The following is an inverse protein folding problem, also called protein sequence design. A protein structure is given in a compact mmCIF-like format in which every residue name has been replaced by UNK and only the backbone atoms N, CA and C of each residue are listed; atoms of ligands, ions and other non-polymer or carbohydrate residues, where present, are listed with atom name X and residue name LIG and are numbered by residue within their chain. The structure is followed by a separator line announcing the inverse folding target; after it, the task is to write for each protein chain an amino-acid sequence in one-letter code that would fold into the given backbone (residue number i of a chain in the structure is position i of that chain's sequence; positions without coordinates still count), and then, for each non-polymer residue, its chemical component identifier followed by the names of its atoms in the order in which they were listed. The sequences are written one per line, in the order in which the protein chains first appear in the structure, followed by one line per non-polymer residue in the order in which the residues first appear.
data_IF_241240984652
#
_entry.id   IF_241240984652
#
_cell.length_a   1.000
_cell.length_b   1.000
_cell.length_c   1.000
_cell.angle_alpha   90.00
_cell.angle_beta   90.00
_cell.angle_gamma   90.00
#
_symmetry.space_group_name_H-M   'P 1'
#
loop_
_entity.id
_entity.type
_entity.pdbx_description
1 polymer ?
#
# COMPACT_ATOMS: atom_id res chain seq x y z
N UNK A 1 5.96 21.60 -62.69
CA UNK A 1 5.45 21.23 -61.64
C UNK A 1 6.29 20.09 -60.74
N UNK A 2 7.14 19.66 -60.80
CA UNK A 2 7.78 18.76 -61.03
C UNK A 2 8.81 19.00 -59.68
N UNK A 3 9.23 20.16 -59.45
CA UNK A 3 10.32 19.98 -58.47
C UNK A 3 9.84 19.97 -57.30
N UNK A 4 8.57 21.07 -56.68
CA UNK A 4 8.51 20.93 -55.55
C UNK A 4 8.39 19.42 -54.76
N UNK A 5 7.06 18.55 -55.97
CA UNK A 5 7.49 17.01 -55.13
C UNK A 5 8.09 16.09 -54.71
N UNK A 6 9.51 16.30 -55.72
CA UNK A 6 10.69 16.23 -55.58
C UNK A 6 11.21 16.39 -54.02
N UNK A 7 11.28 17.84 -53.69
CA UNK A 7 11.62 18.59 -52.79
C UNK A 7 10.90 17.94 -50.78
N UNK A 8 9.73 17.72 -51.31
CA UNK A 8 8.67 17.43 -50.60
C UNK A 8 9.17 16.04 -49.96
N UNK A 9 9.26 14.74 -51.10
CA UNK A 9 9.45 13.51 -50.54
C UNK A 9 10.87 13.38 -50.51
N UNK A 10 12.22 14.03 -50.58
CA UNK A 10 13.32 13.82 -49.63
C UNK A 10 13.28 14.72 -48.61
N UNK A 11 12.14 15.55 -48.28
CA UNK A 11 12.06 16.19 -46.66
C UNK A 11 11.51 14.96 -45.99
N UNK A 12 10.35 14.61 -46.65
CA UNK A 12 9.46 13.07 -45.92
C UNK A 12 10.72 11.98 -45.46
N UNK A 13 11.19 11.86 -46.30
CA UNK A 13 12.15 10.81 -45.93
C UNK A 13 13.54 10.76 -45.40
N UNK A 14 13.63 12.31 -44.81
CA UNK A 14 14.40 12.46 -43.91
C UNK A 14 13.95 12.69 -42.70
N UNK A 15 12.89 13.02 -42.44
CA UNK A 15 11.63 13.23 -40.93
C UNK A 15 11.24 11.54 -41.03
N UNK A 16 11.40 10.86 -41.66
CA UNK A 16 10.87 9.73 -41.49
C UNK A 16 11.99 8.57 -40.87
N UNK A 17 13.11 8.63 -41.32
CA UNK A 17 14.21 8.56 -41.02
C UNK A 17 14.80 8.78 -39.35
N UNK A 18 14.32 9.89 -39.47
CA UNK A 18 14.82 10.88 -37.88
C UNK A 18 13.60 10.23 -37.18
N UNK A 19 12.84 9.90 -37.21
CA UNK A 19 11.28 9.52 -36.20
C UNK A 19 11.39 7.86 -35.96
N UNK A 20 11.74 7.59 -37.18
CA UNK A 20 12.44 6.31 -36.90
C UNK A 20 13.46 5.81 -35.89
N UNK A 21 14.64 6.86 -35.89
CA UNK A 21 16.04 6.48 -35.01
C UNK A 21 15.62 7.00 -33.54
N UNK A 22 14.66 8.07 -33.66
CA UNK A 22 14.13 8.52 -32.28
C UNK A 22 12.72 7.27 -31.61
N UNK A 23 12.60 6.66 -32.11
CA UNK A 23 11.80 5.98 -31.95
C UNK A 23 12.09 4.40 -31.88
N UNK A 24 13.30 3.78 -31.96
CA UNK A 24 14.22 3.01 -31.58
C UNK A 24 14.42 3.42 -30.50
N UNK A 25 15.12 4.63 -29.82
CA UNK A 25 15.96 5.40 -29.03
C UNK A 25 15.12 5.12 -27.86
N UNK A 26 13.79 5.72 -27.68
CA UNK A 26 12.79 5.66 -27.04
C UNK A 26 11.95 4.50 -26.98
N UNK A 27 12.14 3.21 -27.63
CA UNK A 27 12.25 1.70 -26.80
C UNK A 27 13.28 1.12 -26.59
N UNK A 28 14.28 1.60 -26.82
CA UNK A 28 15.59 0.91 -25.49
C UNK A 28 15.10 1.65 -24.33
N UNK A 29 14.71 2.83 -23.80
CA UNK A 29 14.87 3.44 -23.03
C UNK A 29 13.35 3.51 -22.27
N UNK A 30 12.70 3.16 -23.11
CA UNK A 30 11.43 2.33 -22.31
C UNK A 30 11.32 1.21 -21.40
N UNK A 31 12.08 0.26 -22.64
CA UNK A 31 12.40 -1.13 -21.79
C UNK A 31 13.42 -1.05 -20.44
N UNK A 32 14.42 0.04 -20.35
CA UNK A 32 15.59 0.02 -19.32
C UNK A 32 14.42 0.80 -18.27
N UNK A 33 13.67 1.98 -18.52
CA UNK A 33 12.59 2.25 -17.48
C UNK A 33 12.05 0.86 -16.71
N UNK A 34 11.32 0.18 -17.81
CA UNK A 34 10.14 -0.64 -17.32
C UNK A 34 11.27 -2.00 -16.46
N UNK A 35 12.55 -2.27 -16.78
CA UNK A 35 12.73 -2.87 -15.55
C UNK A 35 13.22 -2.48 -14.69
N UNK A 36 13.99 -1.79 -14.82
CA UNK A 36 14.09 -0.34 -13.26
C UNK A 36 12.78 -0.66 -12.25
N UNK A 37 11.16 -0.23 -13.16
CA UNK A 37 10.21 -0.15 -12.64
C UNK A 37 10.03 -1.36 -12.08
N UNK A 38 10.30 -2.64 -12.25
CA UNK A 38 9.89 -3.97 -12.07
C UNK A 38 10.70 -4.23 -10.83
N UNK A 39 11.87 -3.82 -11.09
CA UNK A 39 12.41 -3.87 -10.03
C UNK A 39 12.38 -3.31 -8.41
N UNK A 40 12.26 -2.30 -8.69
CA UNK A 40 11.68 -1.46 -7.59
C UNK A 40 10.46 -1.67 -7.47
N UNK A 41 9.65 -2.11 -8.17
CA UNK A 41 8.46 -2.93 -7.51
C UNK A 41 8.76 -3.71 -6.42
N UNK A 42 9.58 -4.81 -6.95
CA UNK A 42 9.87 -6.44 -5.94
C UNK A 42 9.99 -5.59 -4.91
N UNK A 43 11.50 -4.39 -4.71
CA UNK A 43 11.74 -4.33 -3.45
C UNK A 43 11.06 -3.83 -2.56
N UNK A 44 9.70 -3.01 -3.39
CA UNK A 44 8.90 -2.55 -2.52
C UNK A 44 7.97 -3.40 -1.96
N UNK A 45 7.66 -4.24 -2.65
CA UNK A 45 6.78 -5.44 -2.49
C UNK A 45 7.45 -6.03 -0.86
N UNK A 46 8.33 -6.88 -1.36
CA UNK A 46 9.58 -7.49 -0.51
C UNK A 46 9.68 -6.46 1.11
N UNK A 47 10.23 -5.42 1.16
CA UNK A 47 9.96 -4.71 1.97
C UNK A 47 8.60 -4.43 3.08
N UNK A 48 7.34 -4.56 2.21
CA UNK A 48 6.10 -4.50 2.68
C UNK A 48 5.51 -5.53 3.50
N UNK A 49 5.93 -6.59 2.75
CA UNK A 49 5.63 -8.18 3.28
C UNK A 49 6.52 -8.58 4.34
N UNK A 50 7.95 -8.46 4.43
CA UNK A 50 8.88 -7.88 5.73
C UNK A 50 8.12 -7.34 6.64
N UNK A 51 7.69 -5.85 6.34
CA UNK A 51 7.56 -5.08 7.72
C UNK A 51 6.45 -5.41 8.02
N UNK A 52 5.31 -6.20 7.28
CA UNK A 52 4.12 -6.49 7.72
C UNK A 52 3.99 -8.36 8.62
N UNK A 53 5.19 -9.14 7.68
CA UNK A 53 5.37 -10.22 8.89
C UNK A 53 6.40 -10.06 10.39
N UNK A 54 6.83 -8.80 10.59
CA UNK A 54 7.34 -8.11 11.80
C UNK A 54 6.13 -7.68 12.51
N UNK A 55 5.25 -6.74 11.76
CA UNK A 55 3.91 -6.65 12.51
C UNK A 55 3.23 -7.44 13.16
N UNK A 56 2.64 -8.17 12.71
CA UNK A 56 1.72 -9.98 12.77
C UNK A 56 2.41 -10.48 14.08
N UNK A 57 3.74 -10.44 13.77
CA UNK A 57 4.26 -11.38 15.16
C UNK A 57 4.83 -10.91 16.01
N UNK A 58 5.05 -9.44 16.18
CA UNK A 58 4.74 -8.52 17.41
C UNK A 58 3.22 -8.61 17.71
N UNK A 59 2.52 -8.66 16.87
CA UNK A 59 0.98 -8.71 17.15
C UNK A 59 0.28 -9.97 18.49
N UNK A 60 1.18 -10.77 17.46
CA UNK A 60 0.87 -12.14 18.28
C UNK A 60 1.34 -12.58 19.13
N UNK A 61 2.90 -12.15 19.89
CA UNK A 61 3.80 -11.80 20.84
C UNK A 61 2.70 -11.40 21.96
N UNK A 62 2.09 -9.93 21.30
CA UNK A 62 1.69 -8.80 22.66
C UNK A 62 -0.04 -9.51 22.92
N UNK A 63 -0.81 -10.65 21.61
CA UNK A 63 -1.90 -11.29 22.10
C UNK A 63 -1.31 -12.34 23.35
N UNK A 64 -0.25 -12.85 23.05
CA UNK A 64 0.14 -13.87 23.98
C UNK A 64 0.10 -13.49 25.47
N UNK A 65 1.01 -12.26 25.86
CA UNK A 65 1.18 -11.35 26.69
C UNK A 65 0.63 -10.94 27.54
N UNK A 66 -0.52 -10.08 26.80
CA UNK A 66 -1.94 -9.88 27.21
C UNK A 66 -3.23 -10.11 27.51
N UNK A 67 -3.02 -11.88 27.29
CA UNK A 67 -4.03 -12.77 27.36
C UNK A 67 -5.06 -12.28 28.70
N UNK A 68 -4.46 -11.31 29.90
CA UNK A 68 -4.70 -11.45 30.96
C UNK A 68 -5.12 -10.35 31.77
N UNK A 69 -4.05 -9.39 31.12
CA UNK A 69 -4.23 -7.53 31.17
C UNK A 69 -5.75 -7.33 30.44
N UNK A 70 -6.29 -6.43 31.20
CA UNK A 70 -7.76 -5.80 30.51
C UNK A 70 -6.79 -4.06 29.87
N UNK A 71 -6.47 -3.47 29.06
CA UNK A 71 -6.06 -2.71 28.38
C UNK A 71 -6.48 -1.35 29.09
N UNK A 72 -7.70 -1.14 28.59
CA UNK A 72 -8.56 -0.18 28.99
C UNK A 72 -9.66 -0.73 29.86
N UNK A 73 -10.10 -0.22 31.05
CA UNK A 73 -11.41 -0.47 32.56
C UNK A 73 -11.48 0.68 32.28
N UNK A 74 -13.53 0.70 31.41
CA UNK A 74 -13.75 1.56 31.31
C UNK A 74 -15.29 0.88 31.94
N UNK A 75 -16.56 2.27 32.47
CA UNK A 75 -17.38 1.83 33.55
C UNK A 75 -18.13 1.26 32.25
N UNK A 76 -18.91 -0.05 32.95
CA UNK A 76 -20.41 -0.82 32.72
C UNK A 76 -21.44 -0.51 31.82
N UNK A 77 -21.74 0.76 32.22
CA UNK A 77 -22.45 1.87 31.70
C UNK A 77 -22.09 2.23 30.38
N UNK A 78 -20.87 2.13 29.86
CA UNK A 78 -20.65 2.79 28.19
C UNK A 78 -20.59 1.62 27.35
N UNK A 79 -20.72 0.59 27.78
CA UNK A 79 -20.42 -0.38 26.91
C UNK A 79 -22.10 -1.32 26.79
N UNK A 80 -23.07 -0.90 27.34
CA UNK A 80 -23.76 -1.90 27.26
C UNK A 80 -24.35 -1.82 25.72
N UNK A 81 -25.43 -2.59 25.64
CA UNK A 81 -25.36 -3.79 25.89
C UNK A 81 -24.14 -5.11 25.15
N UNK A 82 -23.15 -4.54 24.40
CA UNK A 82 -22.09 -4.94 23.82
C UNK A 82 -21.16 -5.68 24.84
N UNK A 83 -21.25 -5.18 26.06
CA UNK A 83 -20.25 -5.08 26.76
C UNK A 83 -19.56 -6.46 27.44
N UNK A 84 -20.30 -7.78 26.86
CA UNK A 84 -19.96 -9.09 27.09
C UNK A 84 -19.21 -9.56 25.37
N UNK A 85 -19.74 -9.02 24.59
CA UNK A 85 -18.52 -9.23 23.19
C UNK A 85 -16.89 -8.72 23.74
N UNK A 86 -17.22 -7.54 24.01
CA UNK A 86 -16.35 -6.35 23.71
C UNK A 86 -15.18 -6.85 25.05
N UNK A 87 -15.66 -7.48 25.75
CA UNK A 87 -14.56 -7.87 27.30
C UNK A 87 -13.98 -9.74 26.76
N UNK A 88 -14.38 -10.24 25.72
CA UNK A 88 -14.19 -11.43 25.59
C UNK A 88 -12.44 -11.23 24.81
N UNK A 89 -11.21 -11.64 24.89
CA UNK A 89 -11.29 -12.83 25.87
C UNK A 89 -11.23 -12.81 27.51
N UNK A 90 -11.00 -11.86 27.82
CA UNK A 90 -10.84 -11.75 29.91
C UNK A 90 -11.68 -11.53 30.46
N UNK A 91 -13.03 -11.37 29.76
CA UNK A 91 -14.17 -11.78 30.90
C UNK A 91 -14.38 -10.88 32.20
N UNK A 92 -13.88 -9.80 32.19
CA UNK A 92 -13.99 -8.68 33.88
C UNK A 92 -14.95 -7.79 32.66
N UNK A 93 -15.87 -7.69 33.73
CA UNK A 93 -17.44 -6.52 33.04
C UNK A 93 -16.23 -4.97 33.07
N UNK A 94 -16.92 -4.53 31.74
CA UNK A 94 -16.60 -3.25 31.83
C UNK A 94 -14.79 -3.16 31.28
N UNK A 95 -14.14 -4.16 31.07
CA UNK A 95 -12.95 -4.13 30.26
C UNK A 95 -13.13 -4.60 29.04
N UNK A 96 -12.49 -3.36 28.27
CA UNK A 96 -12.40 -3.53 26.87
C UNK A 96 -10.95 -4.63 26.54
N UNK A 97 -11.32 -5.49 25.58
CA UNK A 97 -10.03 -6.60 25.34
C UNK A 97 -9.06 -5.93 24.28
N UNK A 98 -7.69 -6.51 24.86
CA UNK A 98 -6.60 -5.75 23.66
C UNK A 98 -6.82 -5.91 22.04
N UNK A 99 -7.02 -7.24 21.93
CA UNK A 99 -7.69 -7.02 20.28
C UNK A 99 -8.11 -6.27 19.42
N UNK A 100 -9.85 -5.96 20.14
CA UNK A 100 -10.81 -5.44 19.96
C UNK A 100 -9.92 -3.89 19.82
N UNK A 101 -9.32 -3.15 20.75
CA UNK A 101 -9.33 -2.20 20.96
C UNK A 101 -7.58 -1.52 20.14
N UNK A 102 -6.68 -3.06 19.42
CA UNK A 102 -6.09 -3.11 18.39
C UNK A 102 -6.75 -2.68 17.12
N UNK A 103 -7.45 -3.46 17.06
CA UNK A 103 -8.62 -3.32 15.19
C UNK A 103 -9.31 -1.99 15.40
N UNK A 104 -9.62 -1.60 16.10
CA UNK A 104 -10.08 -0.12 16.39
C UNK A 104 -8.82 0.81 15.85
N UNK A 105 -7.66 1.05 16.86
CA UNK A 105 -6.90 1.98 16.61
C UNK A 105 -6.77 1.50 15.46
N UNK A 106 -6.26 0.21 14.73
CA UNK A 106 -5.66 0.27 13.06
C UNK A 106 -6.72 0.85 12.45
N UNK A 107 -7.99 0.62 12.50
CA UNK A 107 -8.87 0.92 11.40
C UNK A 107 -9.05 2.11 11.03
N UNK A 108 -8.76 2.80 12.41
CA UNK A 108 -8.89 4.71 12.47
C UNK A 108 -7.54 5.04 12.02
N UNK A 109 -6.12 4.30 12.40
CA UNK A 109 -4.91 4.81 11.62
C UNK A 109 -5.03 4.35 10.12
N UNK A 110 -5.34 3.18 9.81
CA UNK A 110 -5.85 3.53 8.01
C UNK A 110 -6.80 4.47 7.59
N UNK A 111 -7.84 4.35 8.33
CA UNK A 111 -8.49 5.55 7.97
C UNK A 111 -8.09 7.08 7.84
N UNK A 112 -7.18 7.79 8.91
CA UNK A 112 -6.58 8.57 9.04
C UNK A 112 -5.25 8.71 7.88
N UNK A 113 -4.91 7.72 7.98
CA UNK A 113 -3.47 7.89 6.89
C UNK A 113 -4.13 7.79 5.57
N UNK A 114 -5.19 7.46 4.72
CA UNK A 114 -6.16 7.85 3.85
C UNK A 114 -6.24 9.18 4.09
N UNK A 115 -5.80 10.12 2.43
CA UNK A 115 -6.10 11.42 2.47
C UNK A 115 -7.67 11.50 2.31
N UNK A 116 -8.19 12.17 3.09
CA UNK A 116 -9.69 12.11 3.50
C UNK A 116 -10.05 13.05 1.87
N UNK A 117 -10.36 12.38 1.40
CA UNK A 117 -11.59 12.27 0.28
C UNK A 117 -12.87 12.82 0.52
#
# INVERSE_FOLDING_TARGET
RSMCEISVKDEFAKYTKLQRILNKKREELKAEVLVFKKYQLKIKLGIQYVTQAILTLVCLILFWMQRSTPVVILNENWLYPFGSILSWPTHIPGALSFPLWFLVSNTVAKIATLPFA
#
